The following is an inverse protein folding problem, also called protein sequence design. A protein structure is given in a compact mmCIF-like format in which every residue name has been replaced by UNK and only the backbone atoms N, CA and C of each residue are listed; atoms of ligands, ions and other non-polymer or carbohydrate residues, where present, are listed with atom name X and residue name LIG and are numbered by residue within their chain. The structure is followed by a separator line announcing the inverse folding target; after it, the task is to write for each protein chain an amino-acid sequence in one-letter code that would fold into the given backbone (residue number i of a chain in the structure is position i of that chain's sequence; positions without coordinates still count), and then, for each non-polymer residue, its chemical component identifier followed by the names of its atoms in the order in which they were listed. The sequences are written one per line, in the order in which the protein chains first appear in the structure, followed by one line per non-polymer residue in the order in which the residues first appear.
data_IF_439464862393
#
_entry.id   IF_439464862393
#
_cell.length_a   1.000
_cell.length_b   1.000
_cell.length_c   1.000
_cell.angle_alpha   90.00
_cell.angle_beta   90.00
_cell.angle_gamma   90.00
#
_symmetry.space_group_name_H-M   'P 1'
#
loop_
_entity.id
_entity.type
_entity.pdbx_description
1 polymer ?
#
# COMPACT_ATOMS: atom_id res chain seq x y z
N UNK A 1 34.30 52.69 17.70
CA UNK A 1 33.22 51.90 16.95
C UNK A 1 33.10 50.85 17.87
N UNK A 2 32.24 50.52 18.93
CA UNK A 2 31.86 49.52 19.67
C UNK A 2 30.94 48.60 19.24
N UNK A 3 31.66 47.23 18.88
CA UNK A 3 30.32 46.50 18.50
C UNK A 3 29.64 46.20 19.37
N UNK A 4 28.46 45.86 18.84
CA UNK A 4 27.37 45.35 19.93
C UNK A 4 27.70 44.03 20.12
N UNK A 5 27.10 42.98 21.50
CA UNK A 5 26.99 41.69 21.58
C UNK A 5 25.79 41.03 21.06
N UNK A 6 25.42 39.66 20.06
CA UNK A 6 24.61 39.56 19.84
C UNK A 6 24.15 38.51 20.98
N UNK A 7 22.77 38.54 20.81
CA UNK A 7 21.66 37.67 21.83
C UNK A 7 21.81 36.42 21.79
N UNK A 8 22.63 35.33 22.03
CA UNK A 8 21.92 33.91 21.48
C UNK A 8 21.90 33.20 23.39
N UNK A 9 20.15 33.60 22.78
CA UNK A 9 19.45 33.06 24.25
C UNK A 9 19.25 31.55 23.34
N UNK A 10 19.62 30.96 23.76
CA UNK A 10 19.36 29.47 23.43
C UNK A 10 18.16 28.97 24.43
N UNK A 11 17.00 29.31 23.79
CA UNK A 11 15.79 28.32 24.18
C UNK A 11 16.13 27.13 24.67
N UNK A 12 16.62 26.57 25.68
CA UNK A 12 16.48 25.44 26.16
C UNK A 12 14.75 24.46 25.76
N UNK A 13 14.47 23.86 25.26
CA UNK A 13 13.34 23.29 24.52
C UNK A 13 13.10 22.25 26.07
N UNK A 14 12.09 22.87 26.82
CA UNK A 14 11.48 22.09 27.98
C UNK A 14 11.26 20.49 27.75
N UNK A 15 11.66 19.59 27.85
CA UNK A 15 11.18 18.37 27.40
C UNK A 15 9.75 18.05 27.63
N UNK A 16 9.32 18.33 26.18
CA UNK A 16 7.94 18.31 25.81
C UNK A 16 7.61 16.64 26.21
N UNK A 17 6.75 16.04 27.26
CA UNK A 17 6.47 14.77 26.92
C UNK A 17 5.52 14.95 25.74
N UNK A 18 6.24 13.36 25.15
CA UNK A 18 5.71 12.80 24.23
C UNK A 18 4.22 12.77 24.02
N UNK A 19 2.96 13.77 23.63
CA UNK A 19 1.47 13.50 23.27
C UNK A 19 1.30 12.21 22.46
N UNK A 20 0.95 11.57 23.38
CA UNK A 20 -0.38 10.38 23.27
C UNK A 20 -1.14 10.53 22.13
N UNK A 21 -1.18 10.34 20.95
CA UNK A 21 -2.24 10.88 19.95
C UNK A 21 -3.74 11.04 20.66
N UNK A 22 -4.33 11.51 21.01
CA UNK A 22 -5.70 11.35 21.83
C UNK A 22 -6.89 10.53 21.47
N UNK A 23 -6.43 9.82 20.34
CA UNK A 23 -7.75 8.80 19.49
C UNK A 23 -7.48 7.25 20.13
N UNK A 24 -6.12 6.87 21.19
CA UNK A 24 -6.56 5.60 21.75
C UNK A 24 -7.18 6.07 22.73
N UNK A 25 -8.22 5.18 23.32
CA UNK A 25 -8.76 4.83 24.58
C UNK A 25 -7.54 4.31 25.61
N UNK A 26 -7.47 5.09 26.68
CA UNK A 26 -6.25 4.52 27.39
C UNK A 26 -6.33 3.00 28.27
N UNK A 27 -7.32 2.64 28.18
CA UNK A 27 -7.85 0.85 28.68
C UNK A 27 -8.83 0.62 28.13
N UNK A 28 -9.01 -0.45 28.10
CA UNK A 28 -9.36 -1.80 26.82
C UNK A 28 -10.36 -3.01 28.37
N UNK A 29 -11.36 -2.96 27.78
CA UNK A 29 -12.33 -4.14 28.73
C UNK A 29 -11.66 -5.49 28.67
N UNK A 30 -11.68 -6.28 29.33
CA UNK A 30 -10.96 -7.71 29.46
C UNK A 30 -12.91 -8.42 29.24
N UNK A 31 -13.07 -8.97 28.32
CA UNK A 31 -14.64 -10.13 28.37
C UNK A 31 -14.27 -11.58 29.30
N UNK A 32 -15.21 -11.93 29.40
CA UNK A 32 -15.32 -13.41 30.36
C UNK A 32 -16.59 -13.78 29.52
N UNK A 33 -16.50 -14.00 27.95
CA UNK A 33 -17.86 -14.31 27.63
C UNK A 33 -18.38 -13.04 26.37
N UNK A 34 -19.73 -12.73 27.23
CA UNK A 34 -20.65 -11.45 26.90
C UNK A 34 -19.83 -10.40 28.03
N UNK A 35 -20.04 -10.92 29.19
CA UNK A 35 -19.94 -9.77 30.28
C UNK A 35 -18.11 -8.81 30.62
N UNK A 36 -18.12 -7.78 31.06
CA UNK A 36 -16.82 -7.55 31.05
C UNK A 36 -16.59 -8.09 32.76
N UNK A 37 -15.29 -8.13 32.53
CA UNK A 37 -14.61 -9.07 33.78
C UNK A 37 -13.35 -7.80 34.63
N UNK A 38 -12.75 -7.17 34.02
CA UNK A 38 -11.56 -6.41 34.22
C UNK A 38 -11.18 -4.88 33.25
N UNK A 39 -10.44 -4.47 33.49
CA UNK A 39 -9.92 -3.33 32.43
C UNK A 39 -7.95 -3.80 32.32
N UNK A 40 -8.08 -3.47 31.25
CA UNK A 40 -6.27 -3.43 31.01
C UNK A 40 -5.89 -2.22 30.23
N UNK A 41 -4.72 -1.68 30.61
CA UNK A 41 -4.14 -0.92 29.99
C UNK A 41 -3.73 -0.98 28.31
N UNK A 42 -4.32 0.10 28.02
CA UNK A 42 -3.87 -0.02 26.18
C UNK A 42 -2.47 -0.25 26.24
N UNK A 43 -1.26 -1.11 25.77
CA UNK A 43 0.42 -1.27 25.61
C UNK A 43 0.23 -0.35 24.48
N UNK A 44 1.60 0.76 24.77
CA UNK A 44 2.40 1.44 23.48
C UNK A 44 2.49 0.68 22.15
N UNK A 45 2.66 -0.11 22.08
CA UNK A 45 2.61 -1.26 20.67
C UNK A 45 1.26 -0.46 19.75
N UNK A 46 0.41 0.12 20.28
CA UNK A 46 -0.89 0.62 19.77
C UNK A 46 -0.89 1.61 19.48
N UNK A 47 0.32 2.85 19.49
CA UNK A 47 -0.10 3.84 19.59
C UNK A 47 1.42 4.05 18.05
N UNK A 48 1.69 2.78 18.24
CA UNK A 48 3.07 2.77 16.98
C UNK A 48 2.28 3.53 15.49
N UNK A 49 3.73 3.76 14.85
CA UNK A 49 2.70 4.65 13.17
C UNK A 49 2.86 3.07 12.67
N UNK A 50 1.41 3.49 12.06
CA UNK A 50 0.92 2.56 10.84
C UNK A 50 1.38 2.85 9.43
N UNK A 51 2.32 1.89 9.05
CA UNK A 51 3.46 1.83 7.85
C UNK A 51 3.03 0.97 6.92
N UNK A 52 1.92 1.25 5.98
CA UNK A 52 1.88 -0.39 4.85
C UNK A 52 2.96 -0.25 4.06
N UNK A 53 3.47 0.98 3.63
CA UNK A 53 4.74 0.57 2.59
C UNK A 53 5.75 -0.06 3.11
N UNK A 54 6.66 0.06 4.44
CA UNK A 54 7.40 -1.03 5.08
C UNK A 54 6.38 -2.43 5.11
N UNK A 55 5.23 -2.65 5.89
CA UNK A 55 4.80 -3.92 5.82
C UNK A 55 4.20 -4.60 4.78
N UNK A 56 3.87 -4.04 3.36
CA UNK A 56 4.22 -4.27 2.04
C UNK A 56 5.44 -4.92 1.74
N UNK A 57 6.57 -4.46 1.95
CA UNK A 57 8.04 -4.60 1.33
C UNK A 57 8.33 -5.46 2.24
N UNK A 58 8.44 -5.40 3.34
CA UNK A 58 9.19 -6.81 4.21
C UNK A 58 8.31 -7.92 4.32
N UNK A 59 6.64 -7.64 3.88
CA UNK A 59 5.25 -8.88 3.61
C UNK A 59 6.21 -10.01 2.46
N UNK A 60 6.33 -8.98 1.59
CA UNK A 60 7.25 -9.57 0.10
C UNK A 60 8.36 -10.45 -0.03
N UNK A 61 9.36 -9.85 1.03
CA UNK A 61 10.72 -10.61 1.40
C UNK A 61 10.21 -11.56 2.09
N UNK A 62 9.43 -11.63 2.88
CA UNK A 62 9.51 -12.59 4.20
C UNK A 62 8.48 -14.17 3.96
N UNK A 63 7.40 -13.29 2.65
CA UNK A 63 6.78 -14.33 2.44
C UNK A 63 7.44 -15.77 0.99
N UNK A 64 8.54 -15.39 0.73
CA UNK A 64 9.52 -15.46 -0.17
C UNK A 64 10.57 -17.25 0.45
N UNK A 65 10.49 -17.13 1.86
CA UNK A 65 11.90 -17.82 2.66
C UNK A 65 11.18 -18.56 2.89
N UNK A 66 9.26 -19.60 2.31
CA UNK A 66 9.04 -20.86 2.15
C UNK A 66 8.80 -21.80 1.21
N UNK A 67 9.74 -21.05 0.31
CA UNK A 67 9.59 -21.45 -1.23
C UNK A 67 10.51 -22.40 -1.53
N UNK A 68 10.33 -24.00 -2.23
CA UNK A 68 11.18 -24.87 -2.16
C UNK A 68 11.96 -24.34 -3.86
N UNK A 69 13.03 -24.57 -3.50
CA UNK A 69 13.90 -24.28 -4.95
C UNK A 69 13.20 -25.65 -6.31
N UNK A 70 13.21 -25.41 -7.45
CA UNK A 70 12.52 -26.03 -8.06
C UNK A 70 13.45 -25.69 -9.62
N UNK A 71 13.90 -26.89 -10.01
CA UNK A 71 14.80 -27.11 -11.27
C UNK A 71 14.22 -27.95 -12.34
N UNK A 72 14.88 -28.10 -13.34
CA UNK A 72 15.08 -28.83 -15.06
C UNK A 72 15.92 -29.73 -14.59
N UNK A 73 15.98 -30.94 -15.12
CA UNK A 73 17.06 -31.55 -15.03
C UNK A 73 18.50 -31.64 -15.81
N UNK A 74 19.23 -31.48 -15.39
CA UNK A 74 20.93 -30.90 -16.39
C UNK A 74 20.81 -31.33 -17.90
N UNK A 75 20.67 -32.41 -17.99
CA UNK A 75 20.94 -33.66 -19.14
C UNK A 75 19.29 -33.36 -19.92
N UNK A 76 18.48 -32.95 -19.19
CA UNK A 76 17.10 -32.72 -20.45
C UNK A 76 17.00 -31.71 -21.68
N UNK A 77 16.66 -32.90 -22.73
CA UNK A 77 16.90 -32.40 -24.30
C UNK A 77 18.27 -32.27 -24.90
N UNK A 78 19.26 -33.11 -23.74
CA UNK A 78 20.66 -32.87 -24.11
C UNK A 78 21.39 -34.50 -24.33
N UNK A 79 20.30 -35.85 -23.96
CA UNK A 79 20.50 -36.89 -24.13
C UNK A 79 19.90 -37.92 -25.39
N UNK A 80 21.36 -36.92 -26.52
CA UNK A 80 21.11 -37.38 -28.16
C UNK A 80 22.43 -36.74 -28.99
N UNK A 81 22.71 -38.06 -29.61
CA UNK A 81 23.27 -37.78 -30.21
C UNK A 81 22.92 -37.18 -31.56
N UNK A 82 23.42 -35.73 -31.93
CA UNK A 82 22.73 -34.88 -33.39
C UNK A 82 24.00 -34.00 -33.68
N UNK A 83 24.18 -33.74 -34.70
CA UNK A 83 24.96 -32.68 -35.33
C UNK A 83 24.39 -32.36 -36.47
N UNK A 84 24.51 -30.86 -37.15
CA UNK A 84 24.35 -30.06 -38.19
C UNK A 84 24.72 -30.48 -39.30
N UNK A 85 23.69 -30.91 -39.98
CA UNK A 85 24.19 -31.20 -41.94
C UNK A 85 24.62 -29.94 -42.06
N UNK A 86 25.07 -28.84 -41.59
CA UNK A 86 25.63 -27.94 -42.95
C UNK A 86 24.51 -27.40 -43.50
N UNK A 87 25.81 -26.48 -44.96
CA UNK A 87 24.58 -26.00 -45.72
C UNK A 87 24.16 -26.51 -46.77
N UNK A 88 23.37 -26.56 -47.86
CA UNK A 88 23.73 -27.59 -49.44
C UNK A 88 22.55 -28.65 -49.50
N UNK A 89 22.03 -29.04 -47.75
CA UNK A 89 21.12 -29.99 -48.08
C UNK A 89 19.76 -29.45 -48.56
N UNK A 90 19.17 -28.25 -48.68
CA UNK A 90 17.76 -27.62 -48.72
C UNK A 90 17.04 -27.73 -47.59
N UNK A 91 17.53 -27.28 -46.19
CA UNK A 91 17.63 -27.74 -44.80
C UNK A 91 18.03 -26.60 -44.18
N UNK A 92 16.55 -26.11 -43.00
CA UNK A 92 17.53 -25.08 -41.75
C UNK A 92 19.36 -26.01 -41.16
N UNK A 93 19.94 -25.33 -40.62
CA UNK A 93 21.25 -25.88 -40.28
C UNK A 93 21.13 -26.04 -38.52
N UNK A 94 20.04 -26.33 -38.21
CA UNK A 94 19.81 -26.88 -36.32
C UNK A 94 20.69 -28.58 -36.18
N UNK A 95 21.26 -28.72 -35.52
CA UNK A 95 21.21 -30.13 -34.99
C UNK A 95 20.56 -31.04 -35.18
N UNK A 96 20.55 -31.98 -36.25
CA UNK A 96 19.71 -33.22 -36.34
C UNK A 96 20.37 -34.49 -35.86
N UNK A 97 18.88 -35.43 -35.23
CA UNK A 97 19.61 -36.74 -34.50
C UNK A 97 19.82 -37.61 -35.72
N UNK A 98 20.73 -38.27 -35.86
CA UNK A 98 21.64 -39.54 -36.52
C UNK A 98 20.78 -40.63 -36.76
N UNK A 99 21.47 -41.39 -37.48
CA UNK A 99 21.01 -42.63 -37.56
C UNK A 99 19.74 -42.85 -39.03
N UNK A 100 19.09 -44.36 -38.75
CA UNK A 100 18.15 -44.16 -39.99
C UNK A 100 16.98 -45.17 -39.27
N UNK A 101 16.09 -45.37 -39.94
CA UNK A 101 15.27 -46.34 -39.63
C UNK A 101 13.59 -46.05 -38.48
N UNK A 102 13.91 -45.17 -37.85
CA UNK A 102 12.95 -44.08 -36.51
C UNK A 102 12.36 -42.83 -37.22
N UNK A 103 11.21 -42.89 -37.06
CA UNK A 103 11.13 -41.63 -37.44
C UNK A 103 11.48 -40.13 -36.43
N UNK A 104 12.56 -40.63 -35.47
CA UNK A 104 12.75 -39.51 -35.02
C UNK A 104 14.31 -38.96 -35.29
N UNK A 105 14.88 -40.09 -36.40
CA UNK A 105 16.00 -39.55 -37.23
C UNK A 105 15.85 -38.50 -38.08
N UNK A 106 16.98 -37.58 -38.27
CA UNK A 106 17.03 -36.29 -38.62
C UNK A 106 16.31 -35.18 -38.35
N UNK A 107 15.34 -35.68 -37.18
CA UNK A 107 14.60 -34.35 -36.68
C UNK A 107 15.59 -33.46 -36.22
N UNK A 108 15.17 -31.81 -35.82
CA UNK A 108 16.07 -30.98 -34.91
C UNK A 108 15.96 -31.71 -33.49
N UNK A 109 17.11 -31.06 -32.93
CA UNK A 109 17.87 -31.18 -31.50
C UNK A 109 18.20 -30.19 -30.62
N UNK A 110 19.16 -30.43 -29.88
CA UNK A 110 19.23 -29.37 -28.96
C UNK A 110 18.49 -28.13 -28.62
N UNK A 111 18.47 -27.10 -29.51
CA UNK A 111 17.49 -26.40 -29.54
C UNK A 111 16.47 -26.10 -28.74
N UNK A 112 16.04 -24.37 -28.90
CA UNK A 112 15.12 -24.75 -27.55
C UNK A 112 13.74 -24.32 -28.41
N UNK A 113 13.22 -23.95 -29.67
CA UNK A 113 12.81 -23.91 -30.88
C UNK A 113 11.91 -25.37 -30.93
N UNK A 114 12.71 -26.45 -30.86
CA UNK A 114 12.97 -27.73 -31.26
C UNK A 114 12.22 -28.87 -30.08
N UNK A 115 11.02 -29.72 -30.32
CA UNK A 115 10.49 -30.49 -30.22
C UNK A 115 11.27 -31.36 -29.60
N UNK A 116 11.50 -31.76 -27.78
CA UNK A 116 11.76 -32.03 -27.29
C UNK A 116 13.58 -31.95 -27.60
N UNK A 117 13.44 -30.58 -27.33
CA UNK A 117 15.16 -29.69 -27.57
C UNK A 117 14.96 -29.41 -26.01
N UNK A 118 16.13 -28.93 -25.79
CA UNK A 118 16.76 -27.84 -24.50
C UNK A 118 15.89 -26.32 -24.53
N UNK A 119 15.67 -26.11 -23.16
CA UNK A 119 14.62 -25.24 -22.76
C UNK A 119 16.22 -24.22 -22.99
N UNK A 120 15.39 -22.91 -23.07
CA UNK A 120 16.09 -21.41 -23.17
C UNK A 120 16.41 -21.54 -21.87
N UNK A 121 17.09 -21.31 -20.85
CA UNK A 121 17.90 -20.48 -20.02
C UNK A 121 17.31 -21.73 -18.43
N UNK A 122 17.85 -23.00 -18.62
CA UNK A 122 17.47 -24.20 -17.63
C UNK A 122 17.14 -23.62 -16.22
N UNK A 123 15.90 -23.72 -15.74
CA UNK A 123 15.83 -23.17 -14.20
C UNK A 123 16.92 -24.25 -13.49
N UNK A 124 17.77 -23.34 -12.50
CA UNK A 124 18.79 -23.83 -11.76
C UNK A 124 18.33 -23.90 -10.48
N UNK A 125 18.96 -24.71 -9.85
CA UNK A 125 18.60 -24.67 -8.04
C UNK A 125 19.10 -23.32 -7.02
N UNK A 126 20.24 -22.80 -7.77
CA UNK A 126 20.76 -21.63 -6.96
C UNK A 126 20.29 -20.34 -7.19
N UNK A 127 18.94 -20.56 -7.53
CA UNK A 127 18.20 -19.21 -7.88
C UNK A 127 18.44 -18.41 -6.38
N UNK A 128 18.28 -17.11 -6.80
CA UNK A 128 18.09 -16.75 -5.12
C UNK A 128 16.34 -17.26 -4.64
N UNK A 129 16.41 -17.72 -3.96
CA UNK A 129 14.75 -18.06 -3.33
C UNK A 129 14.61 -17.45 -1.94
N UNK A 130 15.57 -17.02 -0.90
CA UNK A 130 15.36 -16.65 0.04
C UNK A 130 15.76 -14.97 0.24
N UNK A 131 15.17 -14.31 0.90
CA UNK A 131 15.10 -12.69 0.46
C UNK A 131 16.08 -12.41 2.55
N UNK A 132 16.92 -11.90 2.55
CA UNK A 132 17.54 -11.15 3.84
C UNK A 132 16.48 -9.84 3.88
N UNK A 133 16.04 -9.29 4.87
CA UNK A 133 15.58 -8.60 5.74
C UNK A 133 15.78 -8.11 7.02
N UNK A 134 16.45 -6.54 7.07
CA UNK A 134 16.79 -6.18 7.94
C UNK A 134 16.03 -6.33 9.70
N UNK A 135 16.70 -7.09 10.65
CA UNK A 135 15.73 -7.00 11.97
C UNK A 135 15.27 -5.85 12.68
N UNK A 136 15.37 -5.03 12.37
CA UNK A 136 14.79 -3.79 12.49
C UNK A 136 13.21 -3.72 11.53
N UNK A 137 13.50 -3.57 10.54
CA UNK A 137 12.72 -3.57 9.86
C UNK A 137 11.38 -4.57 10.06
N UNK A 138 12.01 -5.89 10.15
CA UNK A 138 10.83 -6.73 10.47
C UNK A 138 9.58 -6.45 11.95
N UNK A 139 10.82 -5.82 12.76
CA UNK A 139 9.83 -5.30 14.04
C UNK A 139 9.11 -4.48 13.87
N UNK A 140 9.67 -3.39 12.72
CA UNK A 140 9.19 -2.13 12.80
C UNK A 140 7.56 -2.80 11.85
N UNK A 141 7.81 -3.54 10.90
CA UNK A 141 6.17 -4.27 9.91
C UNK A 141 5.58 -5.40 10.90
N UNK A 142 6.08 -5.14 12.20
CA UNK A 142 5.53 -6.40 13.11
C UNK A 142 4.66 -5.36 14.02
N UNK A 143 5.23 -4.19 14.07
CA UNK A 143 4.72 -3.05 15.54
C UNK A 143 3.72 -2.23 14.78
N UNK A 144 3.82 -1.94 13.14
CA UNK A 144 2.71 -1.66 12.25
C UNK A 144 1.55 -2.49 12.15
N UNK A 145 1.41 -4.00 12.22
CA UNK A 145 0.48 -4.61 11.70
C UNK A 145 -0.32 -4.91 13.32
N UNK A 146 0.52 -4.50 14.48
CA UNK A 146 -0.18 -5.00 15.85
C UNK A 146 -1.12 -3.84 15.94
N UNK A 147 -1.09 -2.45 15.90
CA UNK A 147 -1.00 -1.08 15.75
C UNK A 147 -2.55 -1.09 14.69
N UNK A 148 -2.69 -1.61 14.07
CA UNK A 148 -3.36 -1.61 12.92
C UNK A 148 -4.84 -3.15 12.86
N UNK A 149 -4.64 -3.98 13.96
CA UNK A 149 -5.22 -4.63 14.48
C UNK A 149 -6.26 -3.56 16.08
N UNK A 150 -5.94 -3.07 16.09
CA UNK A 150 -6.97 -2.24 17.13
C UNK A 150 -7.74 -1.05 16.77
N UNK A 151 -7.37 -1.30 15.25
CA UNK A 151 -8.13 0.40 14.46
C UNK A 151 -9.15 -0.53 13.56
N UNK A 152 -10.85 -0.50 13.88
CA UNK A 152 -11.95 -1.17 13.88
C UNK A 152 -12.26 -0.85 12.23
N UNK A 153 -11.62 0.41 11.49
CA UNK A 153 -11.71 0.22 10.49
C UNK A 153 -10.84 -0.03 9.14
N UNK A 154 -9.78 -0.78 9.83
CA UNK A 154 -8.83 -1.35 8.88
C UNK A 154 -9.31 -2.98 8.97
N UNK A 155 -9.64 -3.03 10.18
CA UNK A 155 -9.90 -4.92 10.52
C UNK A 155 -11.49 -4.84 9.61
N UNK A 156 -12.12 -4.22 9.46
CA UNK A 156 -13.93 -4.34 8.61
C UNK A 156 -12.97 -3.81 6.86
N UNK A 157 -12.02 -2.77 6.36
CA UNK A 157 -11.58 -2.76 5.24
C UNK A 157 -11.38 -4.10 4.64
N UNK A 158 -10.76 -4.54 5.32
CA UNK A 158 -10.12 -6.26 5.11
C UNK A 158 -11.24 -7.62 4.87
N UNK A 159 -12.33 -7.12 5.48
CA UNK A 159 -13.62 -8.12 5.04
C UNK A 159 -13.71 -8.76 6.67
N UNK A 160 -13.22 -8.39 7.84
CA UNK A 160 -13.53 -9.37 8.60
C UNK A 160 -14.84 -9.03 9.38
N UNK A 161 -16.01 -9.63 10.19
CA UNK A 161 -17.16 -9.65 10.53
C UNK A 161 -16.73 -9.41 11.93
N UNK A 162 -16.93 -8.14 11.60
CA UNK A 162 -16.72 -7.09 13.67
C UNK A 162 -17.42 -6.24 13.77
N UNK A 163 -18.71 -6.19 13.28
CA UNK A 163 -19.89 -5.34 13.30
C UNK A 163 -20.61 -5.61 14.70
N UNK A 164 -20.85 -6.96 15.39
CA UNK A 164 -21.46 -7.00 16.49
C UNK A 164 -20.66 -7.05 17.83
N UNK A 165 -18.81 -6.53 17.30
CA UNK A 165 -18.40 -6.64 18.75
C UNK A 165 -18.41 -5.49 18.78
N UNK A 166 -17.94 -5.46 20.88
CA UNK A 166 -17.94 -4.27 21.79
C UNK A 166 -17.38 -3.27 21.40
N UNK A 167 -15.94 -3.65 21.04
CA UNK A 167 -14.55 -2.78 20.74
C UNK A 167 -13.21 -3.58 20.26
N UNK A 168 -11.99 -2.77 19.59
CA UNK A 168 -11.15 -3.43 19.17
C UNK A 168 -9.81 -2.41 19.47
N UNK A 169 -9.10 -3.52 20.43
CA UNK A 169 -8.46 -4.99 20.94
C UNK A 169 -9.61 -5.52 21.32
N UNK A 170 -9.94 -6.43 21.07
CA UNK A 170 -10.75 -7.55 21.68
C UNK A 170 -9.69 -8.37 22.94
N UNK A 171 -9.85 -8.50 24.05
CA UNK A 171 -9.04 -8.97 25.19
C UNK A 171 -10.17 -9.59 25.71
N UNK A 172 -10.10 -11.01 25.83
CA UNK A 172 -10.35 -11.99 26.58
C UNK A 172 -9.93 -12.47 27.82
N UNK A 173 -10.33 -13.14 28.98
CA UNK A 173 -10.24 -13.36 30.06
C UNK A 173 -9.05 -14.65 29.81
N UNK A 174 -8.26 -14.71 30.77
CA UNK A 174 -6.87 -15.79 30.69
C UNK A 174 -7.31 -17.54 30.60
N UNK A 175 -8.96 -17.47 31.17
CA UNK A 175 -9.74 -18.81 31.19
C UNK A 175 -9.67 -19.56 29.47
N UNK A 176 -9.23 -18.78 28.31
CA UNK A 176 -9.34 -19.10 27.19
C UNK A 176 -8.44 -19.54 26.81
N UNK A 177 -7.39 -19.98 27.42
CA UNK A 177 -5.94 -20.47 27.56
C UNK A 177 -6.20 -22.29 27.96
N UNK A 178 -6.74 -21.91 29.08
CA UNK A 178 -6.90 -23.39 29.65
C UNK A 178 -8.33 -24.33 29.04
N UNK A 179 -8.99 -24.22 27.38
CA UNK A 179 -9.90 -24.73 26.81
C UNK A 179 -9.03 -25.83 25.97
N UNK A 180 -9.58 -26.83 26.54
CA UNK A 180 -8.85 -27.98 26.16
C UNK A 180 -9.64 -28.66 24.96
N UNK A 181 -11.33 -28.48 24.80
CA UNK A 181 -11.96 -29.04 23.84
C UNK A 181 -12.81 -28.43 22.90
N UNK A 182 -12.53 -28.29 21.12
CA UNK A 182 -13.16 -28.00 20.72
C UNK A 182 -14.06 -26.94 20.85
N UNK A 183 -15.35 -27.69 20.94
CA UNK A 183 -16.79 -27.78 21.33
C UNK A 183 -16.78 -26.28 22.68
N UNK A 184 -16.24 -26.30 22.95
CA UNK A 184 -15.99 -25.74 24.52
C UNK A 184 -15.22 -24.06 23.97
N UNK A 185 -14.46 -24.55 22.89
CA UNK A 185 -13.59 -22.67 22.45
C UNK A 185 -14.56 -22.56 21.23
N UNK A 186 -15.46 -23.35 20.50
CA UNK A 186 -16.45 -22.37 19.63
C UNK A 186 -17.63 -21.76 20.10
N UNK A 187 -17.92 -22.67 21.76
CA UNK A 187 -18.91 -21.58 22.21
C UNK A 187 -18.29 -20.25 23.32
N UNK A 188 -16.60 -20.60 23.19
CA UNK A 188 -16.43 -19.24 23.98
C UNK A 188 -16.44 -17.92 22.72
N UNK A 189 -16.09 -18.50 21.20
CA UNK A 189 -16.02 -17.72 20.34
C UNK A 189 -17.38 -16.95 20.25
N UNK A 190 -18.52 -17.91 20.06
CA UNK A 190 -19.78 -17.36 20.07
C UNK A 190 -20.38 -16.17 20.97
N UNK A 191 -19.59 -16.58 22.07
CA UNK A 191 -20.22 -15.62 23.73
C UNK A 191 -19.20 -14.20 23.46
N UNK A 192 -18.17 -14.01 22.74
CA UNK A 192 -17.68 -13.16 22.19
C UNK A 192 -17.79 -12.34 21.20
N UNK A 193 -18.81 -13.02 20.27
CA UNK A 193 -19.01 -12.30 18.82
C UNK A 193 -18.44 -12.49 17.96
N UNK A 194 -17.43 -13.38 18.01
CA UNK A 194 -16.41 -13.50 16.90
C UNK A 194 -16.34 -15.12 15.93
N UNK A 195 -17.99 -15.02 16.07
CA UNK A 195 -18.51 -16.77 15.18
C UNK A 195 -19.03 -16.20 14.28
N UNK A 196 -19.47 -14.93 13.48
CA UNK A 196 -19.77 -14.73 12.37
C UNK A 196 -18.57 -14.31 11.34
N UNK A 197 -17.26 -14.52 11.89
CA UNK A 197 -16.11 -14.22 11.48
C UNK A 197 -15.42 -15.98 10.70
N UNK A 198 -16.15 -16.66 11.63
CA UNK A 198 -15.75 -18.19 10.99
C UNK A 198 -16.65 -18.78 10.25
N UNK A 199 -17.95 -18.08 10.42
CA UNK A 199 -19.16 -18.74 9.43
C UNK A 199 -18.73 -18.34 8.21
N UNK A 200 -18.42 -16.89 8.10
CA UNK A 200 -17.55 -16.18 6.99
C UNK A 200 -16.76 -17.38 6.26
N UNK A 201 -15.86 -18.23 6.77
CA UNK A 201 -14.58 -18.89 6.27
C UNK A 201 -15.31 -20.00 5.88
N UNK A 202 -16.38 -20.46 6.66
CA UNK A 202 -17.04 -21.72 6.48
C UNK A 202 -17.73 -21.93 4.88
N UNK A 203 -18.60 -20.75 4.86
CA UNK A 203 -18.78 -20.61 3.46
C UNK A 203 -18.01 -19.77 2.03
N UNK A 204 -16.70 -19.51 2.76
CA UNK A 204 -16.05 -19.29 1.56
C UNK A 204 -14.93 -20.27 0.60
N UNK A 205 -15.55 -21.40 1.15
CA UNK A 205 -14.34 -23.00 1.23
C UNK A 205 -15.12 -23.23 -0.49
N UNK A 206 -13.77 -23.10 -1.13
CA UNK A 206 -13.69 -23.29 -3.20
C UNK A 206 -12.88 -24.16 -2.95
N UNK A 207 -12.92 -24.72 -4.86
CA UNK A 207 -11.87 -25.16 -4.90
C UNK A 207 -11.26 -24.28 -5.79
N UNK A 208 -9.85 -24.39 -5.53
CA UNK A 208 -8.87 -23.43 -6.20
C UNK A 208 -8.71 -23.39 -7.46
N UNK A 209 -9.07 -22.26 -8.41
CA UNK A 209 -8.63 -21.85 -9.90
C UNK A 209 -7.26 -22.51 -10.37
N UNK A 210 -7.51 -23.00 -11.85
CA UNK A 210 -6.15 -23.15 -12.30
C UNK A 210 -5.60 -24.70 -11.76
N UNK A 211 -4.37 -24.86 -12.35
CA UNK A 211 -3.32 -26.20 -11.89
C UNK A 211 -2.99 -26.18 -10.89
N UNK A 212 -2.89 -25.61 -9.34
CA UNK A 212 -2.94 -25.57 -7.97
C UNK A 212 -3.42 -26.52 -7.44
N UNK A 213 -4.61 -27.20 -7.86
CA UNK A 213 -5.65 -28.10 -7.66
C UNK A 213 -4.64 -29.36 -7.33
N UNK A 214 -3.61 -29.84 -8.56
CA UNK A 214 -3.08 -31.04 -8.45
C UNK A 214 -1.85 -30.85 -7.88
N UNK A 215 -1.25 -30.08 -7.61
CA UNK A 215 -0.34 -29.64 -6.51
C UNK A 215 -0.52 -29.56 -5.36
N UNK A 216 -1.28 -30.36 -4.48
CA UNK A 216 -2.03 -30.36 -3.02
C UNK A 216 -2.42 -29.17 -2.81
N UNK A 217 -2.74 -28.21 -3.30
CA UNK A 217 -3.52 -27.38 -3.18
C UNK A 217 -5.05 -27.07 -3.24
N UNK A 218 -5.63 -28.12 -3.39
CA UNK A 218 -7.26 -28.44 -4.22
C UNK A 218 -8.38 -26.91 -3.70
N UNK A 219 -8.28 -26.91 -2.30
CA UNK A 219 -8.91 -25.80 -1.67
C UNK A 219 -8.36 -24.25 -1.54
N UNK A 220 -9.52 -23.69 -1.71
CA UNK A 220 -9.25 -22.16 -0.62
C UNK A 220 -10.30 -21.71 0.15
N UNK A 221 -10.05 -21.03 1.05
CA UNK A 221 -10.70 -20.53 2.21
C UNK A 221 -10.15 -18.97 2.68
N UNK A 222 -11.04 -18.38 3.18
CA UNK A 222 -10.86 -16.96 3.77
C UNK A 222 -9.87 -17.11 5.12
N UNK A 223 -9.17 -16.37 5.98
CA UNK A 223 -8.49 -16.24 7.07
C UNK A 223 -9.72 -15.62 8.52
N UNK A 224 -10.01 -16.11 9.28
CA UNK A 224 -10.35 -15.84 10.63
C UNK A 224 -9.86 -15.18 11.47
N UNK A 225 -10.32 -14.85 12.70
CA UNK A 225 -9.22 -14.58 13.91
C UNK A 225 -8.42 -15.10 13.65
N UNK A 226 -7.10 -14.32 14.89
CA UNK A 226 -6.33 -14.71 15.37
C UNK A 226 -6.27 -14.66 16.65
N UNK A 227 -5.89 -16.27 17.32
CA UNK A 227 -6.17 -15.97 18.96
C UNK A 227 -5.03 -15.69 18.93
N UNK A 228 -4.46 -14.77 19.96
CA UNK A 228 -2.75 -14.55 21.20
C UNK A 228 -3.14 -14.78 22.14
N UNK A 229 -2.05 -16.00 22.52
CA UNK A 229 -1.98 -16.39 24.18
C UNK A 229 -0.87 -16.08 24.71
N UNK A 230 -0.62 -16.11 25.62
CA UNK A 230 0.77 -16.35 26.47
C UNK A 230 1.21 -17.87 26.49
N UNK A 231 0.55 -18.08 27.52
CA UNK A 231 0.87 -19.82 27.41
C UNK A 231 -0.53 -20.39 26.88
N UNK A 232 0.58 -21.83 26.26
CA UNK A 232 -0.20 -22.67 25.53
C UNK A 232 -0.62 -23.52 27.14
N UNK A 233 -1.93 -24.05 27.50
CA UNK A 233 -2.44 -25.23 28.38
C UNK A 233 -3.14 -26.05 27.76
N UNK A 234 -3.23 -25.74 26.17
CA UNK A 234 -4.53 -26.87 25.70
C UNK A 234 -5.03 -26.14 24.53
N UNK A 235 -5.11 -25.10 24.45
CA UNK A 235 -5.80 -23.85 23.61
C UNK A 235 -5.29 -24.10 22.01
N UNK A 236 -3.96 -24.29 21.96
CA UNK A 236 -3.56 -24.43 20.66
C UNK A 236 -3.95 -25.73 19.81
N UNK A 237 -4.19 -27.04 20.79
CA UNK A 237 -5.40 -27.82 20.15
C UNK A 237 -6.32 -27.87 20.19
N UNK A 238 -7.08 -27.09 20.84
CA UNK A 238 -9.04 -27.11 20.67
C UNK A 238 -9.32 -25.97 19.63
N UNK A 239 -8.14 -25.03 19.27
CA UNK A 239 -8.86 -24.33 17.98
C UNK A 239 -8.17 -24.54 16.28
N UNK A 240 -6.63 -25.35 17.10
CA UNK A 240 -6.66 -26.22 15.75
C UNK A 240 -7.51 -26.35 14.40
N UNK A 241 -8.51 -27.59 14.70
CA UNK A 241 -9.93 -28.33 13.75
C UNK A 241 -10.53 -26.71 13.45
N UNK A 242 -10.59 -26.06 13.90
CA UNK A 242 -12.07 -24.64 13.61
C UNK A 242 -10.97 -24.72 12.36
N UNK A 243 -12.00 -24.00 11.24
CA UNK A 243 -11.47 -23.56 9.69
C UNK A 243 -11.38 -21.75 10.08
N UNK A 244 -9.82 -21.41 9.56
CA UNK A 244 -9.64 -20.35 9.44
C UNK A 244 -9.13 -19.84 10.78
N UNK A 245 -9.50 -20.04 11.75
CA UNK A 245 -8.58 -19.46 12.91
C UNK A 245 -7.42 -19.98 13.32
N UNK A 246 -6.17 -18.59 13.54
CA UNK A 246 -5.00 -19.07 13.80
C UNK A 246 -4.69 -19.19 14.84
N UNK A 247 -3.93 -19.71 15.80
CA UNK A 247 -3.12 -19.37 17.30
C UNK A 247 -1.69 -18.90 17.18
N UNK A 248 -1.54 -17.95 18.05
CA UNK A 248 -0.14 -17.24 18.34
C UNK A 248 0.39 -16.78 19.52
N UNK A 249 1.46 -17.35 19.83
CA UNK A 249 1.97 -16.98 21.03
C UNK A 249 2.67 -15.57 21.03
N UNK A 250 2.03 -14.64 22.15
CA UNK A 250 2.42 -13.28 22.11
C UNK A 250 4.31 -13.43 21.94
N UNK A 251 4.78 -13.62 21.99
CA UNK A 251 6.52 -13.74 21.88
C UNK A 251 7.16 -14.20 20.59
N UNK A 252 6.05 -14.90 19.51
CA UNK A 252 6.62 -15.10 18.36
C UNK A 252 5.82 -15.38 17.22
N UNK A 253 4.84 -13.40 16.94
CA UNK A 253 4.53 -12.73 16.67
C UNK A 253 4.70 -12.76 15.28
N UNK A 254 4.56 -13.31 14.01
CA UNK A 254 4.11 -13.57 12.56
C UNK A 254 3.52 -12.49 12.42
N UNK A 255 4.27 -11.28 11.47
CA UNK A 255 4.04 -10.75 10.22
C UNK A 255 3.16 -11.20 9.51
N UNK A 256 3.29 -12.88 9.06
CA UNK A 256 2.51 -13.59 8.28
C UNK A 256 0.86 -14.00 8.42
N UNK A 257 1.10 -13.61 9.67
CA UNK A 257 -0.22 -14.17 10.34
C UNK A 257 -0.80 -12.68 10.45
N UNK A 258 0.00 -11.79 10.86
CA UNK A 258 -1.06 -10.75 11.19
C UNK A 258 -1.71 -9.54 10.14
N UNK A 259 -0.45 -10.19 9.17
CA UNK A 259 -1.06 -8.81 8.01
C UNK A 259 -1.04 -9.55 6.79
N UNK A 260 -2.04 -11.00 6.95
CA UNK A 260 -1.78 -11.64 5.77
C UNK A 260 -2.15 -11.15 3.94
N UNK A 261 -1.19 -11.55 3.15
CA UNK A 261 -1.26 -10.72 1.39
C UNK A 261 -0.98 -9.59 1.87
N UNK A 262 -0.55 -8.65 2.59
CA UNK A 262 0.58 -7.63 3.14
C UNK A 262 -0.93 -6.21 3.45
N UNK A 263 -1.88 -6.73 3.39
CA UNK A 263 -3.13 -6.02 3.65
C UNK A 263 -2.84 -5.12 5.56
N UNK A 264 -3.73 -4.73 5.77
CA UNK A 264 -3.22 -4.38 7.98
C UNK A 264 -4.87 -4.46 7.99
N UNK A 265 -4.80 -4.79 9.50
CA UNK A 265 -6.20 -4.60 9.88
C UNK A 265 -6.81 -6.51 10.08
N UNK A 266 -5.83 -7.27 10.56
CA UNK A 266 -6.75 -8.79 11.00
C UNK A 266 -7.46 -8.46 11.98
N UNK A 267 -8.21 -9.31 12.36
CA UNK A 267 -9.42 -9.15 13.53
C UNK A 267 -8.37 -10.15 14.34
N UNK A 268 -7.88 -9.70 15.80
CA UNK A 268 -7.17 -10.21 16.49
C UNK A 268 -7.93 -10.17 18.17
N UNK A 269 -8.30 -11.55 18.70
CA UNK A 269 -8.46 -11.70 19.97
C UNK A 269 -7.25 -12.09 20.36
N UNK A 270 -6.96 -11.65 22.00
CA UNK A 270 -6.00 -11.31 22.92
C UNK A 270 -6.61 -11.68 24.07
N UNK A 271 -5.82 -12.60 24.82
CA UNK A 271 -5.86 -13.33 26.11
C UNK A 271 -5.48 -11.82 27.21
N UNK A 272 -6.18 -11.36 27.91
CA UNK A 272 -5.64 -10.31 29.18
C UNK A 272 -3.96 -10.74 29.28
N UNK A 273 -3.65 -11.79 29.36
CA UNK A 273 -2.19 -12.27 29.69
C UNK A 273 -1.06 -11.89 28.88
N UNK A 274 -1.57 -12.16 27.72
CA UNK A 274 -0.89 -11.96 26.15
C UNK A 274 -0.77 -10.32 25.87
N UNK A 275 -1.89 -9.67 26.81
CA UNK A 275 -2.33 -8.34 26.20
C UNK A 275 -1.12 -7.09 27.29
N UNK A 276 -1.01 -8.01 28.20
CA UNK A 276 -0.54 -7.27 29.36
C UNK A 276 1.54 -7.59 28.82
N UNK A 277 1.97 -8.60 28.59
CA UNK A 277 3.07 -8.97 27.98
C UNK A 277 3.51 -8.24 27.24
N UNK A 278 2.75 -7.71 26.11
CA UNK A 278 3.27 -6.92 24.84
C UNK A 278 4.29 -5.70 25.21
N UNK A 279 3.86 -4.63 26.35
CA UNK A 279 4.53 -3.77 26.77
C UNK A 279 5.99 -4.26 27.53
N UNK A 280 6.33 -5.59 27.90
CA UNK A 280 7.45 -5.77 27.97
C UNK A 280 8.19 -6.59 27.06
N UNK A 281 7.28 -7.03 25.96
CA UNK A 281 8.31 -7.14 24.88
C UNK A 281 8.50 -6.35 23.85
N UNK A 282 7.83 -5.26 23.71
CA UNK A 282 7.80 -4.21 22.61
C UNK A 282 8.46 -3.31 23.21
N UNK A 283 8.62 -2.59 24.41
CA UNK A 283 9.15 -2.11 25.16
C UNK A 283 7.68 -0.40 25.33
N UNK A 284 7.71 0.24 26.52
CA UNK A 284 6.39 1.16 26.54
C UNK A 284 7.32 2.37 27.08
N UNK A 285 7.00 3.99 27.18
CA UNK A 285 7.93 4.72 27.91
C UNK A 285 8.17 4.50 29.39
N UNK A 286 9.06 4.23 29.80
CA UNK A 286 9.70 3.52 31.44
C UNK A 286 9.82 2.17 31.43
N UNK A 287 9.46 1.23 29.91
CA UNK A 287 9.96 0.13 30.34
C UNK A 287 10.99 -0.54 29.39
N UNK A 288 11.84 -0.38 28.95
CA UNK A 288 12.90 -1.29 28.79
C UNK A 288 11.96 -2.66 27.56
N UNK A 289 12.52 -2.47 26.36
CA UNK A 289 12.57 -3.49 25.76
C UNK A 289 12.92 -4.84 26.22
N UNK A 290 12.21 -5.92 25.86
CA UNK A 290 13.06 -7.13 26.07
C UNK A 290 13.70 -7.79 24.92
N UNK A 291 13.67 -7.35 23.66
CA UNK A 291 14.40 -7.16 22.57
C UNK A 291 15.58 -5.96 23.11
N UNK A 292 16.66 -6.45 23.17
CA UNK A 292 17.68 -6.21 23.30
C UNK A 292 18.13 -4.85 21.90
N UNK A 293 18.51 -3.51 22.24
CA UNK A 293 18.66 -2.70 21.58
C UNK A 293 17.62 -1.67 21.12
N UNK A 294 16.27 -2.37 21.51
CA UNK A 294 15.06 -2.08 20.60
C UNK A 294 13.88 -0.92 21.13
N UNK A 295 13.80 -0.54 20.41
CA UNK A 295 12.75 0.71 20.61
C UNK A 295 11.57 0.97 19.95
N UNK A 296 10.10 1.51 20.58
CA UNK A 296 9.33 1.43 19.38
C UNK A 296 9.47 2.53 18.07
N UNK A 297 9.21 2.67 17.61
CA UNK A 297 9.45 3.48 16.45
C UNK A 297 8.67 4.70 16.33
N UNK A 298 9.17 6.11 16.44
CA UNK A 298 8.60 7.41 16.70
C UNK A 298 8.31 7.62 15.69
N UNK A 299 6.60 8.57 15.65
CA UNK A 299 5.66 9.51 14.89
C UNK A 299 6.89 10.34 14.21
N UNK A 300 6.57 10.70 12.72
CA UNK A 300 7.12 11.95 12.53
C UNK A 300 6.16 12.82 12.11
N UNK A 301 4.87 12.98 12.57
CA UNK A 301 4.00 13.76 13.08
C UNK A 301 3.41 13.18 14.55
N UNK A 302 2.75 14.53 14.89
CA UNK A 302 2.27 14.32 16.24
C UNK A 302 0.85 13.82 16.13
N UNK A 303 0.05 14.57 15.29
CA UNK A 303 -1.22 14.33 14.76
C UNK A 303 -1.77 14.12 13.40
N UNK A 304 -2.29 12.51 13.47
CA UNK A 304 -2.81 12.14 12.18
C UNK A 304 -3.80 13.20 11.20
N UNK A 305 -4.30 14.07 12.25
CA UNK A 305 -5.70 14.51 11.70
C UNK A 305 -4.92 16.09 11.42
N UNK A 306 -4.89 16.28 9.73
CA UNK A 306 -4.58 17.31 9.29
C UNK A 306 -5.63 18.20 9.17
N UNK A 307 -6.60 17.59 8.84
CA UNK A 307 -7.95 18.87 8.82
C UNK A 307 -8.04 19.56 10.20
N UNK A 308 -7.99 18.97 10.99
CA UNK A 308 -8.36 19.49 12.64
C UNK A 308 -6.82 20.51 12.64
N UNK A 309 -5.52 20.33 12.39
CA UNK A 309 -4.39 20.91 12.30
C UNK A 309 -4.47 22.60 11.42
N UNK A 310 -5.11 22.18 10.34
CA UNK A 310 -5.11 23.20 9.58
C UNK A 310 -6.31 24.03 9.92
N UNK A 311 -7.39 23.65 10.45
CA UNK A 311 -8.45 24.27 11.19
C UNK A 311 -8.04 25.12 12.58
N UNK A 312 -7.40 25.17 13.09
CA UNK A 312 -6.91 25.02 14.56
C UNK A 312 -7.03 27.15 14.17
N UNK A 313 -7.19 27.61 15.78
CA UNK A 313 -6.89 29.01 15.49
C UNK A 313 -5.44 29.71 14.85
N UNK A 314 -4.43 29.04 15.41
CA UNK A 314 -3.07 29.91 15.27
C UNK A 314 -3.14 29.93 13.35
N UNK A 315 -3.15 29.34 12.81
CA UNK A 315 -3.40 28.27 11.43
C UNK A 315 -4.52 29.30 10.83
N UNK A 316 -5.63 29.23 11.40
CA UNK A 316 -6.71 30.40 10.56
C UNK A 316 -6.20 31.60 10.39
N UNK A 317 -5.93 32.10 12.09
CA UNK A 317 -5.54 33.50 11.99
C UNK A 317 -3.91 34.60 11.06
N UNK A 318 -3.53 33.09 10.76
CA UNK A 318 -2.49 33.26 10.09
C UNK A 318 -3.14 33.34 8.41
N UNK A 319 -3.71 33.06 7.97
CA UNK A 319 -4.21 32.84 6.49
C UNK A 319 -5.06 33.64 6.13
N UNK A 320 -4.73 33.64 4.84
CA UNK A 320 -5.75 35.10 3.86
C UNK A 320 -7.12 34.56 3.46
N UNK A 321 -8.05 35.24 3.65
CA UNK A 321 -9.36 34.65 3.10
C UNK A 321 -9.33 34.22 1.72
N UNK A 322 -10.17 32.83 2.07
CA UNK A 322 -10.25 32.04 0.79
C UNK A 322 -10.90 32.33 -0.43
N UNK A 323 -10.48 32.23 -1.36
CA UNK A 323 -11.15 32.51 -3.00
C UNK A 323 -11.80 31.66 -3.24
N UNK A 324 -12.76 31.70 -4.42
CA UNK A 324 -13.34 30.83 -4.56
C UNK A 324 -12.93 29.36 -5.10
N UNK A 325 -13.42 28.47 -4.90
CA UNK A 325 -13.13 27.19 -4.90
C UNK A 325 -12.76 26.35 -6.56
N UNK A 326 -13.87 27.22 -7.48
CA UNK A 326 -13.99 27.28 -8.93
C UNK A 326 -13.92 28.55 -9.40
N UNK A 327 -12.63 28.70 -10.21
CA UNK A 327 -12.15 29.73 -10.75
C UNK A 327 -13.42 29.85 -12.07
N UNK A 328 -14.23 31.23 -11.71
CA UNK A 328 -15.19 31.29 -13.13
C UNK A 328 -14.03 31.70 -14.01
N UNK A 329 -14.65 30.92 -15.27
CA UNK A 329 -13.50 30.95 -16.73
C UNK A 329 -14.00 32.28 -17.44
N UNK A 330 -13.53 33.11 -16.98
CA UNK A 330 -13.73 34.18 -17.84
C UNK A 330 -12.68 34.43 -19.15
N UNK A 331 -13.65 35.04 -20.17
CA UNK A 331 -13.18 35.04 -21.49
C UNK A 331 -12.35 33.85 -22.33
N UNK A 332 -13.33 33.14 -22.47
CA UNK A 332 -13.17 31.29 -22.59
C UNK A 332 -12.99 31.42 -24.13
N UNK A 333 -13.79 32.47 -25.11
CA UNK A 333 -13.86 32.64 -26.37
C UNK A 333 -12.76 33.96 -27.09
N UNK A 334 -12.34 34.50 -27.56
CA UNK A 334 -11.73 35.64 -28.20
C UNK A 334 -12.43 36.18 -29.23
N UNK A 335 -13.86 37.15 -28.73
CA UNK A 335 -14.65 37.48 -29.39
C UNK A 335 -13.80 38.61 -30.96
N UNK A 336 -13.94 38.53 -32.35
CA UNK A 336 -13.48 39.50 -33.16
C UNK A 336 -14.32 41.14 -33.05
N UNK A 337 -13.54 41.84 -32.47
CA UNK A 337 -14.27 43.60 -32.36
C UNK A 337 -14.65 43.81 -33.51
N UNK A 338 -14.32 43.57 -34.88
CA UNK A 338 -14.44 43.92 -36.54
C UNK A 338 -15.71 43.37 -36.73
N UNK A 339 -16.01 42.31 -36.45
CA UNK A 339 -17.34 41.27 -37.13
C UNK A 339 -18.46 41.26 -35.37
N UNK A 340 -17.83 41.80 -34.45
CA UNK A 340 -18.95 42.15 -33.50
C UNK A 340 -19.10 43.46 -32.99
N UNK A 341 -20.26 44.11 -32.97
CA UNK A 341 -20.31 45.27 -32.97
C UNK A 341 -19.75 45.57 -31.51
N UNK A 342 -20.95 44.81 -29.96
CA UNK A 342 -21.09 44.60 -29.33
C UNK A 342 -19.51 44.81 -28.29
N UNK A 343 -18.69 43.71 -28.84
CA UNK A 343 -17.35 43.76 -28.54
C UNK A 343 -16.39 45.08 -28.86
N UNK A 344 -16.69 45.39 -30.20
CA UNK A 344 -15.76 46.62 -30.26
C UNK A 344 -16.66 48.04 -29.83
N UNK A 345 -17.57 47.78 -28.79
CA UNK A 345 -17.62 49.30 -28.08
C UNK A 345 -17.54 49.05 -27.04
N UNK A 346 -17.48 48.15 -26.59
CA UNK A 346 -17.09 47.52 -25.01
C UNK A 346 -15.09 47.41 -24.89
N UNK A 347 -14.60 47.49 -25.99
CA UNK A 347 -13.43 47.97 -26.37
C UNK A 347 -12.69 49.50 -26.27
N UNK A 348 -13.67 49.69 -27.36
CA UNK A 348 -13.42 51.23 -28.32
C UNK A 348 -14.87 52.17 -28.29
N UNK A 349 -15.21 53.16 -27.13
CA UNK A 349 -16.06 53.68 -27.04
C UNK A 349 -16.49 54.82 -28.24
N UNK A 350 -15.57 55.29 -28.62
CA UNK A 350 -15.02 55.85 -30.10
C UNK A 350 -15.69 55.44 -31.22
N UNK A 351 -15.83 54.18 -31.56
CA UNK A 351 -16.34 53.80 -32.66
C UNK A 351 -17.98 53.94 -32.86
N UNK A 352 -18.77 54.45 -31.88
CA UNK A 352 -20.02 55.12 -31.77
C UNK A 352 -19.87 55.95 -32.67
N UNK A 353 -19.00 57.58 -32.31
CA UNK A 353 -19.33 58.71 -32.53
C UNK A 353 -18.65 58.33 -34.36
N UNK A 354 -17.44 57.66 -34.40
CA UNK A 354 -16.94 57.70 -35.76
C UNK A 354 -18.06 56.84 -37.10
N UNK A 355 -18.55 55.84 -36.55
CA UNK A 355 -19.84 55.34 -37.70
C UNK A 355 -21.09 56.22 -37.55
N UNK A 356 -21.56 57.36 -36.52
CA UNK A 356 -22.14 58.25 -36.34
C UNK A 356 -22.17 59.85 -37.83
N UNK A 357 -20.52 59.65 -37.35
CA UNK A 357 -20.17 61.03 -38.59
C UNK A 357 -19.67 60.63 -39.75
N UNK A 358 -19.41 58.85 -40.06
CA UNK A 358 -18.76 58.53 -41.28
C UNK A 358 -17.62 58.92 -41.43
N UNK A 359 -16.49 59.29 -40.28
CA UNK A 359 -15.46 59.92 -40.42
C UNK A 359 -14.85 58.52 -41.65
N UNK A 360 -14.96 57.51 -41.47
CA UNK A 360 -14.23 56.69 -42.83
C UNK A 360 -14.80 57.10 -44.23
N UNK A 361 -15.67 58.10 -44.52
CA UNK A 361 -15.98 58.58 -46.17
C UNK A 361 -15.54 60.17 -45.77
N UNK A 362 -14.84 60.78 -44.81
CA UNK A 362 -14.55 61.87 -44.66
C UNK A 362 -13.89 62.07 -46.12
N UNK A 363 -14.38 63.09 -46.93
CA UNK A 363 -13.84 63.81 -48.48
C UNK A 363 -12.98 64.36 -48.03
N UNK A 364 -11.46 63.88 -48.80
CA UNK A 364 -10.14 64.52 -48.75
C UNK A 364 -10.52 65.58 -49.86
N UNK A 365 -10.04 66.79 -49.67
CA UNK A 365 -9.49 67.69 -50.41
C UNK A 365 -9.13 67.35 -51.61
N UNK A 366 -9.70 67.42 -53.28
CA UNK A 366 -8.63 67.39 -54.04
C UNK A 366 -7.58 68.67 -54.54
N UNK A 367 -6.88 68.21 -53.62
CA UNK A 367 -5.67 69.64 -54.02
C UNK A 367 -4.93 69.61 -55.76
N UNK A 368 -5.03 70.38 -56.31
CA UNK A 368 -4.53 70.25 -57.90
C UNK A 368 -2.72 70.49 -57.94
N UNK A 369 -1.94 70.09 -56.82
CA UNK A 369 -0.61 70.41 -57.08
C UNK A 369 0.35 69.60 -58.08
N UNK A 370 0.01 70.13 -59.15
CA UNK A 370 1.17 69.66 -60.27
C UNK A 370 2.45 69.31 -59.98
N UNK A 371 2.53 67.97 -60.36
CA UNK A 371 3.79 67.61 -59.77
C UNK A 371 5.04 68.86 -60.96
N UNK A 372 6.54 69.11 -60.18
CA UNK A 372 7.11 69.84 -60.77
C UNK A 372 7.81 69.10 -62.14
N UNK A 373 8.01 69.50 -62.82
CA UNK A 373 8.86 68.89 -64.33
C UNK A 373 10.09 68.39 -64.04
N UNK A 374 10.50 68.65 -63.23
CA UNK A 374 11.69 68.31 -62.78
C UNK A 374 11.84 66.52 -62.48
N UNK A 375 10.95 66.69 -61.87
CA UNK A 375 10.54 65.00 -61.02
C UNK A 375 10.14 64.40 -62.11
N UNK A 376 9.37 65.12 -63.34
CA UNK A 376 8.79 64.55 -64.79
C UNK A 376 10.19 63.93 -65.18
N UNK A 377 11.07 64.56 -65.73
CA UNK A 377 12.34 64.54 -66.48
C UNK A 377 12.97 63.63 -65.66
N UNK A 378 12.98 63.05 -64.42
CA UNK A 378 14.04 62.12 -63.84
C UNK A 378 13.19 61.45 -64.18
N UNK A 379 12.34 61.07 -64.05
CA UNK A 379 10.87 60.12 -64.12
C UNK A 379 11.43 59.24 -65.56
N UNK A 380 11.56 59.86 -66.36
CA UNK A 380 11.65 59.34 -67.97
C UNK A 380 12.92 59.37 -68.10
N UNK A 381 13.72 59.85 -67.46
CA UNK A 381 15.43 59.18 -67.91
C UNK A 381 15.96 57.85 -67.87
N UNK A 382 14.88 56.51 -67.77
CA UNK A 382 15.16 55.62 -68.26
C UNK A 382 14.31 54.49 -68.97
#
# INVERSE_FOLDING_TARGET
MQRAPSPDKHFRCSAHKPFIPSMSRPQVSVYNGSSVASTAALPAVFATPIRLDIVHDVFTAVNKNKRQAYAVARNAGEQTSAESWGTGRAVARIPRVSGSGTYRAGQAAFGNMCRGGRMFAPTKTWRRWHVKVNHNEKRYATASAIAASGVAPLVLARGHRVEQISEVPLVVSNDLESVSKTKEAVAALKAVGAHEDVVKVLNSKKLRAGKGKLRGRRHTQRRGPLVIYANDKGLVKAFRNIPGVETCDVQHLSLLQLAPGSHLGRFVIWTEAAFNLLDKIWGAEGVESAKSGFSLPKNIISNADVTGIINSSEIQAALREKGQSKQKRTHVLKKNPLKNKQVLLRLNPYAKAYAEKKLGFAKVEKTTSKTPKTFKKLLHEN
#
